data_IF_261806126344
#
_entry.id   IF_261806126344
#
_cell.length_a   1.000
_cell.length_b   1.000
_cell.length_c   1.000
_cell.angle_alpha   90.00
_cell.angle_beta   90.00
_cell.angle_gamma   90.00
#
_symmetry.space_group_name_H-M   'P 1'
#
loop_
_entity.id
_entity.type
_entity.pdbx_description
1 polymer ?
#
# COMPACT_ATOMS: atom_id res chain seq x y z
N UNK A 1 -38.69 12.57 43.74
CA UNK A 1 -40.11 12.23 42.94
C UNK A 1 -40.39 13.23 41.98
N UNK A 2 -40.66 12.13 40.71
CA UNK A 2 -40.84 12.75 39.30
C UNK A 2 -39.84 13.15 38.16
N UNK A 3 -39.36 11.66 37.58
CA UNK A 3 -39.42 11.59 35.98
C UNK A 3 -38.18 12.09 35.36
N UNK A 4 -37.41 10.41 34.80
CA UNK A 4 -36.54 10.64 33.89
C UNK A 4 -36.64 11.12 32.76
N UNK A 5 -35.66 11.81 32.06
CA UNK A 5 -35.69 11.71 30.64
C UNK A 5 -35.00 11.42 29.83
N UNK A 6 -34.81 9.95 29.40
CA UNK A 6 -33.73 9.24 28.32
C UNK A 6 -33.93 9.91 27.39
N UNK A 7 -32.76 10.54 26.83
CA UNK A 7 -32.47 11.08 25.42
C UNK A 7 -31.65 10.43 25.26
N UNK A 8 -32.05 9.21 24.33
CA UNK A 8 -32.20 7.74 23.38
C UNK A 8 -31.08 8.95 22.30
N UNK A 9 -29.73 9.21 21.60
CA UNK A 9 -29.32 9.44 20.51
C UNK A 9 -29.54 8.26 19.75
N UNK A 10 -30.36 8.68 18.74
CA UNK A 10 -30.34 7.29 17.83
C UNK A 10 -28.46 6.99 17.34
N UNK A 11 -28.09 5.65 17.28
CA UNK A 11 -27.32 5.01 16.33
C UNK A 11 -27.90 4.92 15.61
N UNK A 12 -28.44 5.37 14.49
CA UNK A 12 -29.11 4.76 13.12
C UNK A 12 -27.96 4.71 11.98
N UNK A 13 -27.64 3.60 11.44
CA UNK A 13 -27.79 3.11 10.39
C UNK A 13 -26.04 3.89 9.27
N UNK A 14 -24.93 4.12 9.58
CA UNK A 14 -23.53 3.88 8.75
C UNK A 14 -23.88 2.43 7.89
N UNK A 15 -24.62 1.61 7.59
CA UNK A 15 -25.02 0.59 7.22
C UNK A 15 -24.69 1.03 5.53
N UNK A 16 -23.81 1.30 4.99
CA UNK A 16 -23.57 1.27 3.46
C UNK A 16 -23.41 -0.29 2.91
N UNK A 17 -24.29 0.11 2.28
CA UNK A 17 -24.78 -1.18 1.56
C UNK A 17 -23.90 -1.39 0.43
N UNK A 18 -23.14 -2.56 0.91
CA UNK A 18 -21.91 -2.54 0.31
C UNK A 18 -22.60 -3.29 -0.92
N UNK A 19 -22.54 -2.77 -2.45
CA UNK A 19 -22.49 -3.51 -3.45
C UNK A 19 -21.99 -4.66 -3.89
N UNK A 20 -22.69 -5.91 -3.56
CA UNK A 20 -21.86 -7.69 -3.77
C UNK A 20 -21.21 -7.72 -5.17
N UNK A 21 -20.61 -7.76 -4.81
CA UNK A 21 -19.28 -8.38 -6.15
C UNK A 21 -20.31 -9.01 -7.36
N UNK A 22 -20.29 -8.44 -8.46
CA UNK A 22 -20.89 -9.68 -9.61
C UNK A 22 -20.24 -10.80 -9.76
N UNK A 23 -20.53 -11.74 -10.66
CA UNK A 23 -20.18 -12.76 -10.88
C UNK A 23 -18.79 -12.68 -12.04
N UNK A 24 -18.95 -11.56 -12.75
CA UNK A 24 -18.01 -11.33 -13.70
C UNK A 24 -16.80 -10.60 -13.13
N UNK A 25 -17.08 -10.03 -11.86
CA UNK A 25 -16.13 -9.40 -11.41
C UNK A 25 -15.32 -10.24 -10.31
N UNK A 26 -16.03 -11.13 -10.19
CA UNK A 26 -15.51 -12.62 -8.89
C UNK A 26 -14.07 -13.21 -10.37
N UNK A 27 -14.85 -13.84 -11.45
CA UNK A 27 -14.23 -14.16 -12.66
C UNK A 27 -12.98 -13.83 -12.84
N UNK A 28 -13.18 -12.33 -13.12
CA UNK A 28 -11.57 -11.51 -13.47
C UNK A 28 -10.55 -11.72 -12.39
N UNK A 29 -11.15 -11.39 -10.91
CA UNK A 29 -10.28 -11.77 -9.71
C UNK A 29 -9.86 -13.13 -10.06
N UNK A 30 -10.49 -14.09 -10.20
CA UNK A 30 -10.00 -15.59 -10.32
C UNK A 30 -8.98 -15.49 -11.32
N UNK A 31 -8.98 -14.90 -12.31
CA UNK A 31 -8.16 -15.02 -13.70
C UNK A 31 -6.55 -14.20 -12.99
N UNK A 32 -6.72 -13.01 -12.22
CA UNK A 32 -5.93 -12.10 -11.59
C UNK A 32 -4.65 -13.03 -10.94
N UNK A 33 -5.44 -13.54 -9.85
CA UNK A 33 -4.62 -14.52 -8.87
C UNK A 33 -4.30 -15.77 -9.70
N UNK A 34 -4.79 -16.65 -10.59
CA UNK A 34 -4.20 -17.21 -11.06
C UNK A 34 -2.97 -16.64 -12.35
N UNK A 35 -3.06 -15.42 -12.61
CA UNK A 35 -1.84 -15.19 -13.49
C UNK A 35 -1.13 -14.21 -12.11
N UNK A 36 -1.50 -13.63 -11.22
CA UNK A 36 -0.29 -13.52 -10.33
C UNK A 36 0.30 -14.64 -9.90
N UNK A 37 -0.01 -15.67 -9.34
CA UNK A 37 0.51 -17.13 -9.03
C UNK A 37 1.80 -17.32 -9.86
N UNK A 38 1.13 -17.56 -11.29
CA UNK A 38 2.09 -17.28 -12.79
C UNK A 38 2.95 -16.60 -12.80
N UNK A 39 3.22 -15.42 -11.89
CA UNK A 39 4.72 -14.35 -12.22
C UNK A 39 3.55 -13.93 -13.25
N UNK A 40 2.90 -13.73 -14.53
CA UNK A 40 2.32 -13.02 -14.59
C UNK A 40 1.59 -11.75 -14.48
N UNK A 41 2.58 -10.45 -13.70
CA UNK A 41 2.01 -9.45 -13.15
C UNK A 41 1.63 -8.32 -13.62
N UNK A 42 1.36 -8.64 -15.32
CA UNK A 42 0.55 -7.19 -16.20
C UNK A 42 -0.88 -8.30 -16.30
N UNK A 43 -1.14 -9.60 -16.60
CA UNK A 43 -2.07 -10.07 -17.09
C UNK A 43 -3.08 -9.61 -15.40
N UNK A 44 -2.14 -9.98 -14.78
CA UNK A 44 -2.74 -10.16 -13.06
C UNK A 44 -3.41 -8.18 -12.66
N UNK A 45 -2.89 -7.09 -13.18
CA UNK A 45 -2.92 -5.92 -12.88
C UNK A 45 -4.39 -5.88 -13.96
N UNK A 46 -4.07 -6.40 -15.20
CA UNK A 46 -5.37 -6.05 -16.13
C UNK A 46 -6.49 -6.55 -15.32
N UNK A 47 -6.67 -7.66 -15.08
CA UNK A 47 -7.73 -8.79 -14.68
C UNK A 47 -8.46 -7.89 -13.20
N UNK A 48 -7.33 -7.44 -12.27
CA UNK A 48 -7.37 -7.14 -11.41
C UNK A 48 -8.18 -5.66 -11.20
N UNK A 49 -7.88 -5.07 -12.40
CA UNK A 49 -8.92 -3.53 -13.01
C UNK A 49 -9.93 -4.15 -13.08
N UNK A 50 -10.56 -5.19 -13.77
CA UNK A 50 -11.85 -5.51 -14.36
C UNK A 50 -12.48 -6.07 -13.26
N UNK A 51 -12.10 -6.77 -11.81
CA UNK A 51 -12.28 -6.88 -10.89
C UNK A 51 -12.71 -6.01 -9.86
N UNK A 52 -12.38 -5.17 -9.74
CA UNK A 52 -12.88 -3.84 -9.08
C UNK A 52 -11.36 -3.31 -8.29
N UNK A 53 -11.61 -2.24 -7.19
CA UNK A 53 -10.63 -1.58 -6.73
C UNK A 53 -9.91 -2.33 -5.52
N UNK A 54 -10.80 -3.27 -4.62
CA UNK A 54 -10.23 -3.89 -4.38
C UNK A 54 -9.57 -5.26 -4.46
N UNK A 55 -9.96 -5.40 -5.61
CA UNK A 55 -8.82 -6.24 -6.08
C UNK A 55 -7.65 -6.17 -6.50
N UNK A 56 -7.55 -4.59 -7.02
CA UNK A 56 -6.78 -4.23 -8.23
C UNK A 56 -5.57 -3.87 -6.76
N UNK A 57 -5.96 -3.27 -5.58
CA UNK A 57 -4.94 -3.35 -4.04
C UNK A 57 -4.52 -4.70 -4.00
N UNK A 58 -5.27 -5.54 -3.72
CA UNK A 58 -4.76 -6.96 -3.55
C UNK A 58 -3.51 -7.24 -4.15
N UNK A 59 -3.83 -7.25 -5.49
CA UNK A 59 -2.73 -7.81 -6.70
C UNK A 59 -1.48 -6.91 -6.53
N UNK A 60 -1.52 -5.44 -6.59
CA UNK A 60 -0.37 -4.75 -6.07
C UNK A 60 0.07 -5.11 -4.67
N UNK A 61 -0.58 -4.88 -3.96
CA UNK A 61 0.17 -5.40 -2.80
C UNK A 61 0.72 -6.78 -2.26
N UNK A 62 0.36 -7.73 -3.44
CA UNK A 62 1.22 -8.87 -3.64
C UNK A 62 2.55 -8.80 -4.41
N UNK A 63 2.38 -8.02 -5.52
CA UNK A 63 3.56 -7.41 -6.61
C UNK A 63 4.30 -6.54 -5.79
N UNK A 64 4.28 -5.78 -4.56
CA UNK A 64 5.19 -5.39 -3.92
C UNK A 64 5.81 -6.13 -3.01
N UNK A 65 5.44 -7.31 -2.50
CA UNK A 65 6.03 -8.33 -1.26
C UNK A 65 6.35 -8.92 -2.51
N UNK A 66 6.45 -9.39 -3.35
CA UNK A 66 7.09 -10.14 -4.49
C UNK A 66 8.67 -9.25 -4.70
N UNK A 67 8.66 -7.82 -4.59
CA UNK A 67 9.69 -7.02 -4.86
C UNK A 67 8.98 -6.51 -6.43
N UNK A 68 8.22 -7.18 -6.98
CA UNK A 68 8.13 -6.46 -8.05
C UNK A 68 7.02 -5.14 -8.11
N UNK A 69 7.44 -4.32 -8.80
CA UNK A 69 7.45 -2.93 -8.54
C UNK A 69 8.17 -1.55 -8.53
N UNK A 70 8.39 -0.20 -8.70
CA UNK A 70 9.01 0.41 -9.06
C UNK A 70 8.51 1.01 -7.76
N UNK A 71 9.37 2.21 -6.81
CA UNK A 71 9.34 2.99 -5.82
C UNK A 71 8.72 4.10 -6.13
N UNK A 72 7.91 4.28 -6.61
CA UNK A 72 6.83 6.21 -7.12
C UNK A 72 5.31 4.77 -7.34
N UNK A 73 5.46 3.77 -7.27
CA UNK A 73 3.84 3.29 -7.39
C UNK A 73 3.77 2.50 -6.04
N UNK A 74 5.09 2.01 -4.81
CA UNK A 74 4.60 1.86 -3.71
C UNK A 74 4.77 3.52 -3.09
N UNK A 75 5.09 3.86 -3.14
CA UNK A 75 4.60 5.17 -2.61
C UNK A 75 3.62 5.77 -2.63
N UNK A 76 2.93 5.54 -3.42
CA UNK A 76 1.02 5.94 -4.00
C UNK A 76 0.67 4.75 -3.28
N UNK A 77 0.76 3.71 -3.68
CA UNK A 77 0.34 2.31 -2.22
C UNK A 77 0.19 2.74 -1.09
N UNK A 78 1.19 3.01 -0.31
CA UNK A 78 1.54 3.19 1.15
C UNK A 78 0.61 4.32 1.44
N UNK A 79 1.12 6.05 0.42
CA UNK A 79 0.08 6.78 0.96
C UNK A 79 -1.63 6.73 1.06
N UNK A 80 -1.95 5.78 -0.15
CA UNK A 80 -3.07 5.47 0.02
C UNK A 80 -4.37 4.42 0.92
N UNK A 81 -3.19 3.20 1.22
CA UNK A 81 -3.40 2.35 2.05
C UNK A 81 -2.12 2.04 3.02
N UNK A 82 -2.34 3.33 4.16
CA UNK A 82 -1.58 3.36 5.33
C UNK A 82 -1.79 2.02 6.15
N UNK A 83 -3.12 1.43 6.49
CA UNK A 83 -2.91 0.51 7.67
C UNK A 83 -3.56 -0.69 6.55
N UNK A 84 -2.90 -0.76 5.47
CA UNK A 84 -3.13 -2.41 4.98
C UNK A 84 -2.52 -3.76 5.50
N UNK A 85 -2.71 -4.68 5.70
CA UNK A 85 -1.51 -5.66 6.12
C UNK A 85 -0.46 -6.32 5.54
N UNK A 86 0.73 -5.76 6.60
CA UNK A 86 2.09 -6.82 6.05
C UNK A 86 3.12 -5.67 5.36
N UNK A 87 2.19 -4.36 5.98
CA UNK A 87 3.24 -2.95 4.96
C UNK A 87 4.75 -2.89 6.25
N UNK A 88 4.93 -3.49 7.01
CA UNK A 88 6.41 -3.63 7.08
C UNK A 88 7.01 -4.41 6.31
N UNK A 89 6.34 -5.68 5.77
CA UNK A 89 7.52 -6.37 4.97
C UNK A 89 7.59 -5.74 3.25
N UNK A 90 6.33 -5.53 2.61
CA UNK A 90 5.93 -4.76 1.73
C UNK A 90 7.25 -3.25 1.67
N UNK A 91 7.65 -2.89 2.78
CA UNK A 91 8.58 -1.61 3.09
C UNK A 91 9.83 -2.23 2.67
N UNK A 92 9.84 -3.08 3.69
CA UNK A 92 11.56 -4.18 3.34
C UNK A 92 12.04 -4.29 2.49
N UNK A 93 10.80 -5.39 1.32
CA UNK A 93 10.75 -5.53 -0.04
C UNK A 93 11.38 -4.53 -0.89
N UNK A 94 10.70 -3.33 -0.37
CA UNK A 94 10.86 -1.79 -1.98
C UNK A 94 12.20 -1.15 -1.51
N UNK A 95 12.99 -1.29 -0.66
CA UNK A 95 13.97 -0.80 -0.05
C UNK A 95 14.92 -0.72 -0.98
N UNK A 96 15.09 -1.87 -1.81
CA UNK A 96 16.03 -2.17 -3.21
C UNK A 96 16.26 -1.68 -4.27
N UNK A 97 14.69 -1.22 -3.95
CA UNK A 97 13.93 -0.46 -5.29
C UNK A 97 14.47 1.16 -5.48
N UNK A 98 14.82 1.56 -4.28
CA UNK A 98 14.66 3.14 -3.91
C UNK A 98 15.39 3.69 -5.37
N UNK A 99 15.39 4.15 -6.54
CA UNK A 99 16.41 4.44 -7.83
C UNK A 99 17.22 4.69 -7.66
N UNK A 100 18.73 4.72 -8.09
CA UNK A 100 19.71 5.91 -7.34
C UNK A 100 19.45 7.46 -7.87
N UNK A 101 19.89 8.50 -7.45
CA UNK A 101 19.16 9.75 -8.24
C UNK A 101 17.47 10.27 -7.53
N UNK A 102 16.83 9.42 -6.73
CA UNK A 102 15.43 9.84 -6.24
C UNK A 102 15.41 11.09 -5.66
N UNK A 103 14.65 11.65 -5.81
CA UNK A 103 14.12 13.48 -5.20
C UNK A 103 14.86 12.97 -3.87
N UNK A 104 15.51 13.65 -3.13
CA UNK A 104 15.93 13.47 -1.68
C UNK A 104 14.61 13.47 -0.87
N UNK A 105 13.77 14.70 -0.88
CA UNK A 105 12.77 14.45 0.07
C UNK A 105 11.90 13.40 0.08
N UNK A 106 11.68 12.64 -1.39
CA UNK A 106 10.83 11.70 -1.52
C UNK A 106 11.40 10.01 -0.12
N UNK A 107 12.65 10.50 -0.22
CA UNK A 107 13.15 9.12 -0.09
C UNK A 107 13.25 9.32 1.64
N UNK A 108 13.11 10.79 2.11
CA UNK A 108 13.24 10.90 3.46
C UNK A 108 11.72 10.78 4.05
N UNK A 109 11.02 11.34 3.41
CA UNK A 109 9.42 11.07 3.15
C UNK A 109 9.38 9.14 3.42
N UNK A 110 9.52 8.65 2.81
CA UNK A 110 9.32 7.04 2.50
C UNK A 110 9.93 6.55 4.11
N UNK A 111 11.11 6.98 4.43
CA UNK A 111 11.31 6.34 5.34
C UNK A 111 10.91 6.99 7.23
N UNK A 112 10.20 7.94 6.77
CA UNK A 112 9.66 8.82 8.15
C UNK A 112 8.87 8.07 9.20
N UNK A 113 8.34 7.30 8.25
CA UNK A 113 6.65 6.65 9.16
C UNK A 113 7.58 5.42 9.62
N UNK A 114 8.86 5.01 8.76
CA UNK A 114 9.08 3.34 9.37
C UNK A 114 10.62 3.55 9.10
N UNK A 115 11.88 3.65 9.82
CA UNK A 115 13.23 3.32 9.37
C UNK A 115 13.77 2.60 9.19
N UNK A 116 14.39 2.33 7.84
CA UNK A 116 15.55 1.17 7.25
C UNK A 116 14.93 -0.05 7.92
N UNK A 117 14.80 -0.97 7.08
CA UNK A 117 15.19 -2.16 7.58
C UNK A 117 16.36 -3.25 6.80
N UNK A 118 16.89 -2.66 5.76
CA UNK A 118 18.04 -3.28 5.47
C UNK A 118 19.10 -2.42 4.94
N UNK A 119 19.96 -2.37 4.92
CA UNK A 119 21.57 -1.35 4.32
C UNK A 119 21.30 -1.08 3.70
N UNK A 120 20.63 -1.59 2.27
CA UNK A 120 20.35 -0.43 0.69
C UNK A 120 19.55 0.60 1.29
N UNK A 121 18.32 0.66 2.18
CA UNK A 121 17.60 1.36 2.37
C UNK A 121 18.23 2.42 3.59
N UNK A 122 18.79 1.84 4.23
CA UNK A 122 19.75 3.10 5.53
C UNK A 122 20.94 3.53 4.41
N UNK A 123 21.10 3.15 3.47
CA UNK A 123 22.60 4.06 2.25
C UNK A 123 21.86 5.05 1.32
N UNK A 124 20.63 4.50 1.41
CA UNK A 124 19.12 4.92 0.58
C UNK A 124 19.36 6.63 1.28
N UNK A 125 18.66 6.56 2.67
CA UNK A 125 18.26 7.82 3.70
C UNK A 125 19.70 8.19 3.70
N UNK A 126 20.69 8.06 4.30
CA UNK A 126 21.87 9.02 4.27
C UNK A 126 22.56 9.21 3.25
N UNK A 127 22.15 9.09 1.79
CA UNK A 127 22.60 9.88 0.64
C UNK A 127 21.25 10.72 0.32
N UNK A 128 20.09 10.60 0.84
CA UNK A 128 18.99 11.73 0.72
C UNK A 128 19.66 13.02 1.38
N UNK A 129 19.80 12.48 2.92
CA UNK A 129 20.11 13.40 4.10
C UNK A 129 21.51 14.65 3.38
N UNK A 130 22.39 13.48 3.06
CA UNK A 130 23.45 14.66 2.32
C UNK A 130 23.31 15.49 1.24
N UNK A 131 22.34 15.46 0.65
CA UNK A 131 22.11 16.04 -0.97
C UNK A 131 21.31 17.11 -0.46
N UNK A 132 20.87 16.82 0.99
CA UNK A 132 20.17 18.22 1.07
C UNK A 132 21.37 18.66 2.51
N UNK A 133 22.34 18.77 2.47
CA UNK A 133 22.96 19.24 3.61
C UNK A 133 23.00 19.13 5.06
N UNK A 134 22.22 18.24 5.00
CA UNK A 134 21.87 17.55 6.44
C UNK A 134 22.59 16.07 7.27
N UNK A 135 23.30 16.42 7.81
CA UNK A 135 23.49 15.08 8.98
C UNK A 135 22.70 14.47 8.97
N UNK A 136 22.49 12.78 8.99
CA UNK A 136 21.34 11.92 9.30
C UNK A 136 21.05 11.48 10.61
N UNK A 137 20.57 11.93 11.46
CA UNK A 137 20.48 11.79 13.32
C UNK A 137 19.90 10.01 12.74
N UNK A 138 21.15 9.35 13.58
CA UNK A 138 20.39 8.31 13.53
C UNK A 138 19.52 7.73 14.80
#
# INVERSE_FOLDING_TARGET
MFKALIAAILLSGWTTAGLAQTSAEIASYKLAVEAMKAGDWETARAEAQRAGPVASDIIEWRRFRASEGDFVSVRKFLSRRADWPGLKLLRRRSETNVPVGSRPLEVIDFFSSQPPQTGAGARALVAAYRSRGLHAEA
#
